data_IF_463748151574
#
_entry.id   IF_463748151574
#
_cell.length_a   1.000
_cell.length_b   1.000
_cell.length_c   1.000
_cell.angle_alpha   90.00
_cell.angle_beta   90.00
_cell.angle_gamma   90.00
#
_symmetry.space_group_name_H-M   'P 1'
#
loop_
_entity.id
_entity.type
_entity.pdbx_description
1 polymer ?
#
# COMPACT_ATOMS: atom_id res chain seq x y z
N UNK A 1 -12.25 -24.35 -17.58
CA UNK A 1 -11.38 -24.32 -16.54
C UNK A 1 -11.06 -22.40 -16.80
N UNK A 2 -11.70 -21.74 -15.95
CA UNK A 2 -11.53 -20.37 -15.80
C UNK A 2 -10.29 -20.50 -14.71
N UNK A 3 -8.99 -20.38 -15.51
CA UNK A 3 -7.83 -19.70 -14.50
C UNK A 3 -7.99 -19.02 -13.54
N UNK A 4 -8.13 -18.86 -12.37
CA UNK A 4 -6.94 -17.70 -11.39
C UNK A 4 -6.46 -17.50 -11.95
N UNK A 5 -6.27 -15.80 -12.70
CA UNK A 5 -5.31 -15.22 -13.27
C UNK A 5 -4.60 -14.19 -11.64
N UNK A 6 -3.25 -15.14 -11.85
CA UNK A 6 -2.70 -14.48 -10.36
C UNK A 6 -2.39 -13.14 -10.74
N UNK A 7 -3.03 -11.97 -9.60
CA UNK A 7 -2.49 -10.97 -9.71
C UNK A 7 -1.14 -10.24 -8.70
N UNK A 8 -0.08 -9.41 -9.37
CA UNK A 8 0.83 -9.23 -8.70
C UNK A 8 0.53 -7.72 -8.38
N UNK A 9 0.61 -8.16 -7.14
CA UNK A 9 0.60 -6.58 -5.92
C UNK A 9 2.00 -6.19 -5.33
N UNK A 10 2.15 -4.76 -5.43
CA UNK A 10 3.29 -4.36 -4.84
C UNK A 10 3.00 -2.95 -3.68
N UNK A 11 3.50 -3.12 -2.18
CA UNK A 11 2.70 -2.64 -1.07
C UNK A 11 3.97 -1.55 -0.73
N UNK A 12 3.92 -0.15 -1.06
CA UNK A 12 4.85 0.58 -0.63
C UNK A 12 4.31 2.06 0.19
N UNK A 13 5.04 2.76 0.10
CA UNK A 13 4.86 3.72 1.13
C UNK A 13 6.17 4.49 2.22
N UNK A 14 6.43 5.24 2.93
CA UNK A 14 7.34 5.71 3.60
C UNK A 14 8.00 4.70 4.83
N UNK A 15 9.01 4.90 5.44
CA UNK A 15 9.28 4.09 6.52
C UNK A 15 7.98 4.55 7.84
N UNK A 16 8.09 3.41 8.73
CA UNK A 16 7.28 3.31 9.82
C UNK A 16 6.01 3.22 9.35
N UNK A 17 5.09 3.63 8.04
CA UNK A 17 4.20 3.72 8.19
C UNK A 17 3.03 2.32 7.94
N UNK A 18 3.93 1.08 8.90
CA UNK A 18 3.24 0.08 9.04
C UNK A 18 3.09 -0.80 7.96
N UNK A 19 3.72 -0.83 7.10
CA UNK A 19 3.59 -2.06 5.69
C UNK A 19 3.87 -3.46 6.66
N UNK A 20 5.20 -3.88 7.13
CA UNK A 20 5.64 -5.04 7.56
C UNK A 20 4.55 -5.80 8.83
N UNK A 21 3.72 -4.68 9.63
CA UNK A 21 2.15 -4.70 10.65
C UNK A 21 1.45 -5.54 10.00
N UNK A 22 1.25 -4.69 8.49
CA UNK A 22 0.26 -5.16 7.82
C UNK A 22 0.31 -7.02 7.42
N UNK A 23 1.34 -6.88 6.83
CA UNK A 23 2.07 -7.70 6.18
C UNK A 23 2.05 -9.39 6.97
N UNK A 24 2.46 -9.05 8.14
CA UNK A 24 2.04 -10.00 9.41
C UNK A 24 1.03 -9.89 9.91
N UNK A 25 0.03 -8.93 9.98
CA UNK A 25 -1.05 -9.62 10.29
C UNK A 25 -2.43 -10.22 9.25
N UNK A 26 -1.67 -10.12 7.89
CA UNK A 26 -2.40 -10.66 6.82
C UNK A 26 -1.81 -12.47 6.59
N UNK A 27 -0.83 -12.37 6.92
CA UNK A 27 0.11 -13.92 6.94
C UNK A 27 -0.02 -14.54 8.23
N UNK A 28 -0.32 -13.60 8.96
CA UNK A 28 -0.09 -15.09 10.62
C UNK A 28 -1.52 -15.27 11.45
N UNK A 29 -2.56 -13.96 10.56
CA UNK A 29 -3.51 -13.70 11.87
C UNK A 29 -3.52 -13.15 13.12
N UNK A 30 -2.33 -12.88 13.61
CA UNK A 30 -1.63 -12.26 14.72
C UNK A 30 -1.13 -11.02 14.51
N UNK A 31 -1.12 -10.35 15.90
CA UNK A 31 -0.28 -9.27 16.22
C UNK A 31 1.30 -9.31 16.31
N UNK A 32 2.06 -9.44 15.08
CA UNK A 32 3.76 -9.56 15.67
C UNK A 32 4.41 -8.28 16.14
N UNK A 33 5.13 -7.64 16.56
CA UNK A 33 5.70 -6.83 17.23
C UNK A 33 6.64 -6.80 16.22
N UNK A 34 7.21 -5.70 15.25
CA UNK A 34 7.57 -5.44 14.30
C UNK A 34 9.12 -4.74 14.87
N UNK A 35 10.23 -5.25 14.68
CA UNK A 35 11.48 -4.60 14.97
C UNK A 35 12.43 -3.98 14.03
N UNK A 36 11.83 -2.82 13.84
CA UNK A 36 13.12 -2.04 12.36
C UNK A 36 14.03 -2.76 11.94
N UNK A 37 13.61 -3.28 10.61
CA UNK A 37 14.20 -4.08 9.71
C UNK A 37 15.77 -3.70 9.77
N UNK A 38 16.99 -4.21 9.82
CA UNK A 38 18.06 -4.17 9.37
C UNK A 38 18.72 -4.99 8.06
N UNK A 39 17.90 -4.22 7.03
CA UNK A 39 18.69 -4.58 5.42
C UNK A 39 17.08 -4.78 4.14
N UNK A 40 17.38 -5.49 3.41
CA UNK A 40 16.61 -5.35 2.47
C UNK A 40 15.62 -6.68 2.61
N UNK A 41 13.87 -6.74 3.07
CA UNK A 41 13.23 -7.68 3.00
C UNK A 41 12.09 -7.17 2.30
N UNK A 42 11.73 -8.32 1.21
CA UNK A 42 10.99 -8.49 0.14
C UNK A 42 10.03 -9.75 0.48
N UNK A 43 8.69 -9.51 1.19
CA UNK A 43 8.45 -10.95 1.32
C UNK A 43 7.00 -11.28 0.36
N UNK A 44 6.36 -12.19 0.23
CA UNK A 44 5.25 -12.28 -0.64
C UNK A 44 4.03 -13.12 -0.04
N UNK A 45 3.01 -12.32 0.05
CA UNK A 45 1.91 -13.41 1.22
C UNK A 45 0.69 -13.60 -0.32
N UNK A 46 0.34 -15.04 -0.16
CA UNK A 46 -0.82 -15.02 -0.94
C UNK A 46 -2.39 -14.75 -0.26
N UNK A 47 -3.23 -14.10 -1.34
CA UNK A 47 -4.52 -13.73 -0.24
C UNK A 47 -5.49 -13.68 -1.53
N UNK A 48 -6.30 -15.36 -0.87
CA UNK A 48 -7.35 -15.83 -2.27
C UNK A 48 -6.68 -15.76 -3.75
N UNK A 49 -6.88 -15.14 -4.61
CA UNK A 49 -6.05 -15.56 -6.31
C UNK A 49 -5.02 -14.17 -6.21
N UNK A 50 -4.67 -13.47 -4.86
CA UNK A 50 -3.70 -12.23 -4.89
C UNK A 50 -2.13 -13.09 -4.76
N UNK A 51 -1.29 -12.40 -5.56
CA UNK A 51 0.23 -13.14 -5.12
C UNK A 51 0.85 -11.56 -4.44
N UNK A 52 0.92 -10.66 -3.01
CA UNK A 52 1.28 -9.35 -3.09
C UNK A 52 3.19 -9.79 -2.30
N UNK A 53 3.45 -8.60 -3.25
CA UNK A 53 4.92 -8.80 -3.03
C UNK A 53 5.02 -7.31 -2.03
N UNK A 54 5.58 -7.49 -0.76
CA UNK A 54 5.77 -6.41 0.31
C UNK A 54 7.13 -6.06 0.09
N UNK A 55 7.15 -4.75 0.26
CA UNK A 55 8.55 -3.69 0.68
C UNK A 55 8.74 -3.23 1.77
N UNK A 56 9.66 -4.14 2.74
CA UNK A 56 9.32 -3.68 4.01
C UNK A 56 10.66 -2.66 4.06
N UNK A 57 11.64 -2.53 3.46
CA UNK A 57 12.51 -1.31 3.46
C UNK A 57 12.22 0.05 3.16
N UNK A 58 11.88 0.44 3.95
CA UNK A 58 10.84 1.87 4.20
C UNK A 58 12.03 3.21 3.44
N UNK A 59 11.30 4.24 2.93
CA UNK A 59 11.36 4.92 2.91
C UNK A 59 12.73 5.88 3.30
N UNK A 60 13.62 5.59 3.42
CA UNK A 60 15.01 6.00 3.10
C UNK A 60 15.39 5.99 1.70
N UNK A 61 15.68 7.80 1.36
CA UNK A 61 15.71 8.15 -0.23
C UNK A 61 16.78 7.51 -0.86
N UNK A 62 17.85 6.76 -0.40
CA UNK A 62 18.56 5.79 -1.41
C UNK A 62 18.03 4.75 -1.98
N UNK A 63 17.41 4.04 -1.16
CA UNK A 63 16.60 2.53 -1.06
C UNK A 63 15.34 2.66 -2.27
N UNK A 64 14.59 3.69 -2.01
CA UNK A 64 13.85 4.18 -2.76
C UNK A 64 13.94 4.11 -4.18
N UNK A 65 15.38 4.08 -4.98
CA UNK A 65 15.04 4.11 -6.36
C UNK A 65 15.35 2.86 -6.63
N UNK A 66 14.97 1.55 -5.67
CA UNK A 66 15.00 -0.08 -5.86
C UNK A 66 13.64 -0.42 -6.30
N UNK A 67 12.71 0.72 -5.78
CA UNK A 67 11.47 0.09 -6.58
C UNK A 67 10.86 0.15 -7.77
N UNK A 68 11.54 0.82 -8.56
CA UNK A 68 11.61 0.70 -10.24
C UNK A 68 11.74 -0.78 -10.74
N UNK A 69 12.54 -1.53 -10.43
CA UNK A 69 12.87 -2.28 -10.56
C UNK A 69 11.38 -3.34 -10.62
N UNK A 70 10.37 -3.43 -9.78
CA UNK A 70 9.65 -4.22 -9.46
C UNK A 70 8.44 -3.42 -9.77
N UNK A 71 7.97 -2.31 -10.50
CA UNK A 71 7.26 -1.59 -11.59
C UNK A 71 6.36 -2.70 -12.39
N UNK A 72 7.99 -3.17 -13.40
CA UNK A 72 6.84 -4.00 -14.60
C UNK A 72 6.56 -5.10 -13.69
N UNK A 73 5.01 -5.50 -14.25
CA UNK A 73 3.94 -6.57 -14.64
C UNK A 73 2.99 -6.38 -13.25
N UNK A 74 2.98 -4.96 -12.36
CA UNK A 74 2.16 -4.92 -11.53
C UNK A 74 1.00 -4.67 -11.69
N UNK A 75 -0.03 -5.55 -11.23
CA UNK A 75 -1.63 -5.22 -11.64
C UNK A 75 -2.35 -4.40 -10.63
N UNK A 76 -1.68 -4.01 -9.32
CA UNK A 76 -2.40 -2.91 -8.33
C UNK A 76 -0.96 -2.71 -7.09
N UNK A 77 -1.03 -1.43 -6.89
CA UNK A 77 -0.20 -0.73 -5.84
C UNK A 77 -1.31 -1.29 -4.38
N UNK A 78 -0.61 -1.03 -3.41
CA UNK A 78 -1.25 -0.49 -2.17
C UNK A 78 -0.17 0.26 -1.33
N UNK A 79 -0.78 1.21 -1.66
CA UNK A 79 0.23 3.12 -1.08
C UNK A 79 0.03 3.20 0.28
N UNK A 80 0.72 2.90 1.37
CA UNK A 80 0.53 3.16 2.96
C UNK A 80 1.13 4.05 3.33
N UNK A 81 -0.22 5.02 3.96
CA UNK A 81 0.60 6.11 4.75
C UNK A 81 0.27 6.17 6.26
N UNK A 82 1.12 6.64 6.85
CA UNK A 82 0.86 6.91 8.38
C UNK A 82 0.00 8.11 8.54
N UNK A 83 -1.41 7.90 9.09
CA UNK A 83 -2.36 9.03 8.93
C UNK A 83 -1.80 10.08 10.82
N UNK A 84 -1.23 9.50 11.39
CA UNK A 84 -0.45 10.13 12.53
C UNK A 84 0.72 11.04 12.11
N UNK A 85 1.24 11.28 11.36
CA UNK A 85 2.41 11.63 10.73
C UNK A 85 2.07 12.22 9.79
N UNK A 86 1.72 13.72 10.19
CA UNK A 86 1.17 14.74 9.11
C UNK A 86 2.44 15.71 8.68
N UNK A 87 3.25 15.84 9.55
CA UNK A 87 4.75 16.23 8.91
C UNK A 87 5.25 15.43 7.23
N UNK A 88 5.17 14.67 7.44
CA UNK A 88 5.29 14.17 5.90
C UNK A 88 4.60 13.75 5.38
N UNK A 89 3.08 14.33 5.41
CA UNK A 89 2.36 13.76 4.46
C UNK A 89 2.39 14.20 3.04
N UNK A 90 3.44 15.57 2.68
CA UNK A 90 4.02 16.14 1.35
C UNK A 90 5.18 14.79 0.68
N UNK A 91 5.40 14.50 1.70
CA UNK A 91 6.93 13.18 0.92
C UNK A 91 6.17 12.35 0.21
N UNK A 92 5.14 11.57 1.33
CA UNK A 92 4.38 10.75 0.93
C UNK A 92 2.87 11.24 -0.58
N UNK A 93 3.02 12.28 -0.52
CA UNK A 93 1.88 12.66 -1.98
C UNK A 93 3.54 13.10 -2.84
N UNK A 94 4.81 12.92 -2.73
CA UNK A 94 5.52 13.57 -4.08
C UNK A 94 6.29 12.13 -4.63
N UNK A 95 6.32 10.99 -3.43
CA UNK A 95 6.17 9.66 -3.76
C UNK A 95 5.42 8.82 -4.54
N UNK A 96 4.05 9.08 -4.08
CA UNK A 96 3.40 8.41 -4.72
C UNK A 96 3.14 8.59 -6.10
N UNK A 97 3.10 10.20 -6.12
CA UNK A 97 3.20 10.62 -7.59
C UNK A 97 4.38 10.46 -8.31
N UNK A 98 5.59 10.13 -8.29
CA UNK A 98 6.98 9.97 -8.88
C UNK A 98 6.28 8.10 -8.90
N UNK A 99 5.75 7.37 -8.29
CA UNK A 99 5.48 6.38 -8.76
C UNK A 99 4.42 5.93 -9.61
N UNK A 100 3.71 6.89 -9.55
CA UNK A 100 2.17 6.76 -10.63
C UNK A 100 2.46 7.23 -12.00
N UNK A 101 3.67 7.66 -11.93
CA UNK A 101 4.29 8.71 -12.89
C UNK A 101 5.18 7.70 -14.00
N UNK A 102 5.25 6.52 -13.67
CA UNK A 102 6.12 5.46 -14.24
C UNK A 102 5.16 4.82 -15.46
N UNK A 103 6.02 4.41 -16.79
CA UNK A 103 5.08 4.33 -17.65
C UNK A 103 4.72 2.87 -17.23
N UNK A 104 5.82 1.90 -16.36
CA UNK A 104 5.17 0.46 -15.89
C UNK A 104 3.94 0.42 -14.93
N UNK A 105 4.11 1.90 -14.44
CA UNK A 105 2.68 1.87 -13.55
C UNK A 105 1.70 2.20 -13.70
N UNK A 106 1.32 2.39 -15.33
CA UNK A 106 0.05 3.51 -15.83
C UNK A 106 -1.47 2.80 -16.21
N UNK A 107 -0.85 1.07 -15.86
CA UNK A 107 -2.46 0.26 -15.80
C UNK A 107 -2.86 -0.07 -14.19
N UNK A 108 -1.82 -0.15 -13.45
CA UNK A 108 -1.87 -0.35 -11.88
C UNK A 108 -2.80 0.18 -11.16
N UNK A 109 -3.93 -0.42 -10.52
CA UNK A 109 -5.08 -0.12 -9.82
C UNK A 109 -4.11 0.21 -8.40
N UNK A 110 -4.85 0.98 -7.67
CA UNK A 110 -4.24 2.46 -6.63
C UNK A 110 -5.37 1.48 -5.43
N UNK A 111 -5.00 0.92 -4.48
CA UNK A 111 -5.31 1.21 -2.72
C UNK A 111 -4.71 1.80 -2.08
N UNK A 112 -4.96 2.89 -1.31
CA UNK A 112 -4.68 3.75 -0.06
C UNK A 112 -4.83 3.34 1.17
N UNK A 113 -4.10 2.83 1.97
CA UNK A 113 -4.41 2.90 3.20
C UNK A 113 -4.01 3.94 4.38
N UNK A 114 -4.70 4.48 4.80
CA UNK A 114 -4.73 5.43 5.31
C UNK A 114 -4.44 4.62 6.97
N UNK A 115 -3.56 4.26 7.43
CA UNK A 115 -2.99 3.42 8.33
C UNK A 115 -2.96 4.14 9.80
N UNK A 116 -3.17 3.34 10.94
CA UNK A 116 -2.64 4.18 12.26
C UNK A 116 -3.89 4.39 12.67
N UNK A 117 -4.95 4.67 12.32
CA UNK A 117 -6.52 5.58 12.85
C UNK A 117 -6.68 5.06 14.39
N UNK A 118 -5.97 4.40 14.65
CA UNK A 118 -5.97 3.52 16.48
C UNK A 118 -5.21 4.80 17.11
N UNK A 119 -4.13 5.70 16.32
CA UNK A 119 -3.79 6.85 17.52
C UNK A 119 -3.87 8.14 17.28
N UNK A 120 -3.78 8.84 18.45
CA UNK A 120 -4.62 10.74 18.26
C UNK A 120 -4.22 11.15 17.50
N UNK A 121 -5.13 12.10 17.02
CA UNK A 121 -4.27 13.35 15.43
C UNK A 121 -3.84 12.62 14.36
N UNK A 122 -4.48 11.27 14.02
CA UNK A 122 -4.88 10.74 12.74
C UNK A 122 -5.54 10.82 12.00
N UNK A 123 -5.17 11.74 10.42
CA UNK A 123 -5.94 11.98 9.43
C UNK A 123 -7.06 11.22 9.05
N UNK A 124 -8.45 11.88 9.02
CA UNK A 124 -9.28 10.75 8.39
C UNK A 124 -8.77 10.49 6.72
N UNK A 125 -9.50 9.14 6.57
CA UNK A 125 -9.43 8.61 5.48
C UNK A 125 -9.68 10.00 4.49
N UNK A 126 -10.89 11.21 4.62
CA UNK A 126 -10.92 12.22 3.84
C UNK A 126 -9.77 13.57 3.80
N UNK A 127 -9.18 13.32 5.18
CA UNK A 127 -8.09 14.19 4.88
C UNK A 127 -6.76 13.78 4.38
N UNK A 128 -6.69 12.57 4.29
CA UNK A 128 -5.54 11.63 3.47
C UNK A 128 -6.11 11.75 2.37
N UNK A 129 -7.23 11.51 1.25
CA UNK A 129 -7.29 11.66 0.30
C UNK A 129 -7.10 12.86 -0.17
N UNK A 130 -7.50 14.21 0.81
CA UNK A 130 -7.20 15.59 -0.10
C UNK A 130 -5.53 16.34 0.03
N UNK A 131 -4.76 15.56 0.56
CA UNK A 131 -3.56 15.70 1.05
C UNK A 131 -2.97 14.81 -0.23
N UNK A 132 -2.90 13.58 -0.56
CA UNK A 132 -2.27 13.09 -1.84
C UNK A 132 -2.98 13.36 -3.27
N UNK A 133 -4.23 14.56 -3.11
CA UNK A 133 -4.69 15.00 -4.35
C UNK A 133 -5.57 13.88 -5.02
N UNK A 134 -5.82 12.38 -4.25
CA UNK A 134 -6.42 11.46 -5.67
C UNK A 134 -7.35 11.80 -5.96
N UNK A 135 -8.32 12.86 -6.14
CA UNK A 135 -9.23 13.33 -6.68
C UNK A 135 -8.89 13.77 -8.29
N UNK A 136 -7.74 13.87 -7.75
CA UNK A 136 -7.09 14.98 -9.25
C UNK A 136 -6.84 13.31 -10.35
N UNK A 137 -6.87 12.03 -9.74
CA UNK A 137 -7.03 11.12 -10.76
C UNK A 137 -7.67 10.56 -11.34
N UNK A 138 -8.30 10.94 -12.70
CA UNK A 138 -9.16 10.96 -13.01
C UNK A 138 -8.95 9.20 -14.40
N UNK A 139 -7.52 9.07 -14.53
CA UNK A 139 -7.22 8.08 -15.80
C UNK A 139 -7.38 6.40 -14.50
N UNK A 140 -7.11 6.57 -13.30
CA UNK A 140 -6.58 5.23 -12.42
C UNK A 140 -7.87 4.70 -11.90
N UNK A 141 -8.48 3.57 -11.74
CA UNK A 141 -9.02 2.93 -10.52
C UNK A 141 -8.71 3.69 -8.81
N UNK A 142 -9.11 4.25 -8.16
CA UNK A 142 -8.14 4.31 -6.59
C UNK A 142 -9.66 4.13 -5.80
N UNK A 143 -8.98 3.52 -4.37
CA UNK A 143 -9.56 3.46 -3.57
C UNK A 143 -9.04 3.83 -2.03
N UNK A 144 -9.50 4.75 -1.12
CA UNK A 144 -8.71 4.67 0.21
C UNK A 144 -9.45 3.98 1.41
N UNK A 145 -9.14 3.57 1.71
CA UNK A 145 -9.68 2.77 3.23
C UNK A 145 -8.80 3.38 4.37
N UNK A 146 -9.42 3.30 5.22
CA UNK A 146 -9.34 4.11 6.60
C UNK A 146 -8.63 2.41 7.42
N UNK A 147 -8.05 2.33 7.96
CA UNK A 147 -6.99 1.03 8.38
C UNK A 147 -6.14 1.25 9.82
N UNK A 148 -6.28 0.49 10.68
CA UNK A 148 -5.29 0.09 12.05
C UNK A 148 -4.83 -1.15 11.70
N UNK A 149 -3.48 -1.46 11.56
CA UNK A 149 -2.66 -2.35 11.07
C UNK A 149 -2.88 -3.18 12.62
N UNK A 150 -2.18 -3.17 13.56
CA UNK A 150 -2.53 -3.41 14.83
C UNK A 150 -3.47 -4.67 15.03
N UNK A 151 -4.92 -3.76 15.14
CA UNK A 151 -6.03 -4.13 15.06
C UNK A 151 -6.48 -5.31 14.25
N UNK A 152 -6.28 -4.71 12.60
CA UNK A 152 -6.53 -5.43 11.53
C UNK A 152 -7.96 -4.59 11.01
N UNK A 153 -8.30 -3.49 11.83
CA UNK A 153 -9.88 -2.99 10.87
C UNK A 153 -9.59 -2.03 9.58
N UNK A 154 -10.50 -2.60 8.75
CA UNK A 154 -10.52 -1.92 7.47
C UNK A 154 -8.94 -2.71 6.37
N UNK A 155 -8.19 -3.93 7.04
CA UNK A 155 -7.61 -4.42 5.76
C UNK A 155 -8.63 -5.29 5.14
N UNK A 156 -9.03 -5.57 5.27
CA UNK A 156 -9.86 -6.71 4.76
C UNK A 156 -10.84 -6.07 3.75
N UNK A 157 -11.44 -5.22 4.23
CA UNK A 157 -12.50 -4.36 3.13
C UNK A 157 -11.58 -3.68 1.88
N UNK A 158 -10.43 -3.03 2.54
CA UNK A 158 -9.52 -2.62 1.45
C UNK A 158 -9.04 -3.43 0.38
N UNK A 159 -8.71 -5.06 0.86
CA UNK A 159 -8.06 -5.74 0.02
C UNK A 159 -9.35 -6.35 -1.32
N UNK A 160 -10.52 -6.91 -0.44
CA UNK A 160 -11.43 -7.18 -0.74
C UNK A 160 -11.87 -6.46 -2.21
N UNK A 161 -12.28 -4.83 -1.96
CA UNK A 161 -12.27 -3.94 -3.26
C UNK A 161 -11.10 -3.57 -4.12
N UNK A 162 -9.52 -4.01 -3.65
CA UNK A 162 -8.74 -4.10 -4.93
C UNK A 162 -9.03 -5.52 -5.62
N UNK A 163 -9.25 -6.70 -5.05
CA UNK A 163 -9.76 -7.98 -5.39
C UNK A 163 -10.69 -7.87 -6.74
N UNK A 164 -11.39 -6.91 -6.37
CA UNK A 164 -12.82 -6.71 -6.98
C UNK A 164 -12.79 -5.84 -8.37
N UNK A 165 -11.74 -4.78 -7.82
CA UNK A 165 -11.58 -3.78 -9.15
C UNK A 165 -10.38 -4.36 -9.87
N UNK A 166 -9.63 -5.68 -9.85
CA UNK A 166 -8.53 -5.80 -10.66
C UNK A 166 -9.34 -6.92 -11.57
N UNK A 167 -10.35 -7.80 -10.79
CA UNK A 167 -11.10 -8.97 -11.49
C UNK A 167 -11.86 -8.34 -11.97
N UNK A 168 -12.74 -6.98 -12.44
CA UNK A 168 -13.26 -6.55 -13.65
C UNK A 168 -12.90 -5.68 -14.39
N UNK A 169 -11.83 -6.37 -15.28
CA UNK A 169 -10.94 -6.13 -16.34
C UNK A 169 -11.36 -6.90 -17.17
#
# INVERSE_FOLDING_TARGET
MLGTKEMRILMLGLDAAGKTTILYKLKLSEVVTTIPTVGFNVETVEYRNINMTVWDVGGQDKIRKLWRHYFEGTDGLIFVVDSSDRDRISDAKEELQHMLGEPAMEKAVLLVLANKQDLPNAMSASEVMQALELQKMQHRKWFIQATSAPTGDGLYEGLDWLSRALCSK
#
